data_IF_863735341451
#
_entry.id   IF_863735341451
#
_cell.length_a   1.000
_cell.length_b   1.000
_cell.length_c   1.000
_cell.angle_alpha   90.00
_cell.angle_beta   90.00
_cell.angle_gamma   90.00
#
_symmetry.space_group_name_H-M   'P 1'
#
loop_
_entity.id
_entity.type
_entity.pdbx_description
1 polymer ?
#
# COMPACT_ATOMS: atom_id res chain seq x y z
N UNK A 1 10.12 -17.35 -15.41
CA UNK A 1 10.49 -16.46 -14.16
C UNK A 1 11.35 -16.93 -13.42
N UNK A 2 12.07 -16.96 -13.04
CA UNK A 2 12.68 -17.41 -11.74
C UNK A 2 11.94 -17.46 -10.74
N UNK A 3 11.58 -18.76 -10.01
CA UNK A 3 11.17 -18.75 -8.97
C UNK A 3 11.44 -18.04 -7.44
N UNK A 4 10.80 -17.23 -7.22
CA UNK A 4 11.62 -16.19 -5.99
C UNK A 4 11.44 -16.93 -4.89
N UNK A 5 12.94 -16.76 -4.49
CA UNK A 5 13.36 -17.81 -2.87
C UNK A 5 12.06 -16.94 -2.09
N UNK A 6 11.75 -17.54 -1.14
CA UNK A 6 11.45 -16.91 0.04
C UNK A 6 11.70 -17.84 1.62
N UNK A 7 12.41 -16.80 1.77
CA UNK A 7 11.91 -15.16 2.21
C UNK A 7 13.00 -14.66 1.32
N UNK A 8 12.11 -13.05 0.54
CA UNK A 8 13.74 -12.38 0.03
C UNK A 8 13.88 -11.09 0.44
N UNK A 9 14.61 -10.44 -0.49
CA UNK A 9 14.93 -8.98 0.25
C UNK A 9 14.11 -8.17 -0.35
N UNK A 10 13.19 -7.85 0.57
CA UNK A 10 11.87 -6.96 0.32
C UNK A 10 12.63 -5.08 -0.69
N UNK A 11 13.27 -4.83 -0.15
CA UNK A 11 14.16 -3.32 -1.14
C UNK A 11 14.87 -3.67 -2.05
N UNK A 12 14.97 -4.60 -2.24
CA UNK A 12 15.83 -5.33 -3.56
C UNK A 12 14.83 -5.32 -4.73
N UNK A 13 13.68 -6.60 -4.59
CA UNK A 13 12.64 -6.59 -4.83
C UNK A 13 11.71 -5.42 -5.42
N UNK A 14 11.99 -4.27 -4.52
CA UNK A 14 10.87 -3.19 -4.82
C UNK A 14 11.83 -2.62 -5.57
N UNK A 15 13.05 -2.32 -6.38
CA UNK A 15 13.94 -1.61 -7.05
C UNK A 15 13.73 -2.30 -8.58
N UNK A 16 13.70 -4.00 -8.28
CA UNK A 16 13.32 -4.78 -9.22
C UNK A 16 12.46 -4.65 -10.10
N UNK A 17 10.93 -4.38 -8.89
CA UNK A 17 9.48 -4.60 -9.56
C UNK A 17 9.41 -2.88 -10.08
N UNK A 18 10.21 -2.16 -9.82
CA UNK A 18 9.97 -0.39 -10.11
C UNK A 18 10.62 -0.27 -11.57
N UNK A 19 11.40 -0.94 -12.11
CA UNK A 19 12.54 -1.19 -13.12
C UNK A 19 11.10 -1.67 -14.21
N UNK A 20 9.91 -2.59 -13.26
CA UNK A 20 9.14 -3.23 -14.75
C UNK A 20 8.16 -2.35 -15.02
N UNK A 21 7.73 -1.61 -13.99
CA UNK A 21 6.27 -0.90 -14.25
C UNK A 21 6.52 0.67 -14.35
N UNK A 22 7.80 1.10 -14.49
CA UNK A 22 8.11 2.44 -14.60
C UNK A 22 8.94 2.43 -16.12
N UNK A 23 8.00 3.14 -17.07
CA UNK A 23 8.95 3.85 -18.27
C UNK A 23 9.11 4.91 -18.29
N UNK A 24 10.24 5.47 -18.18
CA UNK A 24 10.36 6.99 -17.81
C UNK A 24 9.40 7.40 -16.81
N UNK A 25 8.81 8.61 -17.27
CA UNK A 25 8.20 8.91 -15.78
C UNK A 25 6.03 8.69 -16.28
N UNK A 26 6.13 7.45 -16.87
CA UNK A 26 4.99 6.89 -16.93
C UNK A 26 5.13 5.45 -16.28
N UNK A 27 3.98 4.90 -15.57
CA UNK A 27 3.80 3.98 -14.57
C UNK A 27 2.78 3.06 -14.91
N UNK A 28 2.81 2.13 -14.82
CA UNK A 28 1.91 1.04 -15.01
C UNK A 28 0.51 0.91 -14.61
N UNK A 29 -0.43 1.07 -14.69
CA UNK A 29 -2.15 0.62 -14.10
C UNK A 29 -2.90 -0.13 -15.09
N UNK A 30 -3.62 -1.19 -14.35
CA UNK A 30 -4.54 -2.02 -14.72
C UNK A 30 -5.88 -1.15 -14.61
N UNK A 31 -6.54 -0.71 -13.71
CA UNK A 31 -8.10 -0.38 -13.83
C UNK A 31 -7.88 0.75 -13.35
N UNK A 32 -9.33 2.09 -13.44
CA UNK A 32 -9.84 3.04 -12.99
C UNK A 32 -10.96 2.82 -12.98
N UNK A 33 -11.54 3.32 -11.38
CA UNK A 33 -12.84 2.67 -10.86
C UNK A 33 -13.37 3.63 -9.57
N UNK A 34 -14.59 3.80 -9.71
CA UNK A 34 -15.43 4.30 -8.36
C UNK A 34 -15.17 3.02 -7.42
N UNK A 35 -15.16 3.64 -6.31
CA UNK A 35 -15.06 2.51 -5.34
C UNK A 35 -15.79 3.18 -3.72
N UNK A 36 -16.63 2.07 -3.02
CA UNK A 36 -17.44 2.15 -2.03
C UNK A 36 -16.26 2.97 -0.99
N UNK A 37 -15.64 2.79 -0.83
CA UNK A 37 -14.22 2.61 0.74
C UNK A 37 -14.72 4.18 0.96
N UNK A 38 -14.32 4.60 2.36
CA UNK A 38 -14.90 5.96 2.49
C UNK A 38 -15.80 7.00 2.16
N UNK A 39 -17.01 6.27 1.73
CA UNK A 39 -17.97 6.93 1.49
C UNK A 39 -18.16 7.14 0.23
N UNK A 40 -17.57 6.53 -0.34
CA UNK A 40 -16.98 7.34 -2.12
C UNK A 40 -15.55 7.59 -2.61
N UNK A 41 -14.72 7.08 -3.17
CA UNK A 41 -13.39 6.94 -3.65
C UNK A 41 -13.82 6.73 -5.30
N UNK A 42 -12.25 7.84 -5.55
CA UNK A 42 -12.00 7.72 -6.97
C UNK A 42 -10.77 6.94 -6.83
N UNK A 43 -10.45 5.65 -7.90
CA UNK A 43 -9.44 4.61 -7.35
C UNK A 43 -8.64 4.70 -8.68
N UNK A 44 -7.21 4.32 -8.77
CA UNK A 44 -6.43 4.07 -9.44
C UNK A 44 -5.81 2.46 -9.13
N UNK A 45 -5.69 1.55 -9.71
CA UNK A 45 -5.09 0.25 -9.26
C UNK A 45 -3.89 0.07 -10.03
N UNK A 46 -3.07 0.40 -9.76
CA UNK A 46 -1.48 0.09 -9.78
C UNK A 46 -0.99 -1.28 -10.01
N UNK A 47 0.03 -1.33 -10.87
CA UNK A 47 0.73 -2.94 -10.81
C UNK A 47 1.97 -3.14 -10.05
N UNK A 48 2.29 -4.10 -9.35
CA UNK A 48 3.77 -4.42 -8.85
C UNK A 48 3.57 -4.06 -7.40
N UNK A 49 4.36 -4.64 -6.49
CA UNK A 49 4.35 -4.53 -5.10
C UNK A 49 6.03 -5.31 -4.36
N UNK A 50 6.73 -4.33 -3.43
CA UNK A 50 7.72 -4.67 -2.62
C UNK A 50 7.52 -6.12 -2.31
N UNK A 51 6.11 -6.51 -1.41
CA UNK A 51 5.61 -7.57 -0.91
C UNK A 51 4.78 -8.77 -2.01
N UNK A 52 4.92 -9.76 -2.08
CA UNK A 52 3.47 -10.59 -1.73
C UNK A 52 3.11 -11.98 -0.99
N UNK A 53 2.22 -10.77 -0.57
CA UNK A 53 1.27 -11.08 0.40
C UNK A 53 0.11 -12.03 0.48
N UNK A 54 0.35 -13.53 1.09
CA UNK A 54 -0.36 -14.27 0.47
C UNK A 54 -1.75 -14.64 0.92
N UNK A 55 -2.33 -13.02 1.16
CA UNK A 55 -3.83 -12.91 1.25
C UNK A 55 -3.94 -11.83 0.29
N UNK A 56 -2.85 -11.31 -0.28
CA UNK A 56 -3.53 -10.30 -1.68
C UNK A 56 -4.52 -10.53 -2.58
N UNK A 57 -5.90 -9.76 -2.76
CA UNK A 57 -6.66 -10.26 -3.69
C UNK A 57 -6.02 -9.85 -5.02
N UNK A 58 -4.71 -9.15 -5.32
CA UNK A 58 -3.72 -8.93 -6.22
C UNK A 58 -2.61 -9.80 -6.46
N UNK A 59 -2.47 -10.74 -5.71
CA UNK A 59 -1.42 -11.71 -6.03
C UNK A 59 -0.77 -11.92 -7.74
N UNK A 60 -1.36 -12.16 -8.22
CA UNK A 60 -0.72 -12.55 -9.29
C UNK A 60 -0.30 -11.56 -10.58
N UNK A 61 -0.65 -9.94 -10.04
CA UNK A 61 -0.39 -8.90 -10.58
C UNK A 61 0.84 -8.33 -10.35
N UNK A 62 0.99 -8.94 -9.02
CA UNK A 62 2.39 -8.26 -7.87
C UNK A 62 3.27 -9.18 -8.11
N UNK A 63 3.33 -10.75 -8.39
CA UNK A 63 4.03 -11.94 -8.88
C UNK A 63 4.26 -11.72 -10.51
N UNK A 64 4.00 -11.34 -11.62
CA UNK A 64 3.92 -11.01 -12.62
C UNK A 64 3.64 -9.91 -13.37
N UNK A 65 4.34 -8.84 -12.88
CA UNK A 65 3.18 -7.35 -13.02
C UNK A 65 3.21 -7.00 -14.73
N UNK A 66 3.88 -7.60 -15.48
CA UNK A 66 4.90 -6.94 -16.70
C UNK A 66 2.86 -7.77 -17.60
N UNK A 67 2.39 -8.18 -17.12
CA UNK A 67 1.59 -9.05 -18.21
C UNK A 67 0.07 -8.32 -18.19
N UNK A 68 0.27 -7.34 -17.21
CA UNK A 68 -0.73 -5.99 -16.80
C UNK A 68 -0.83 -4.84 -16.77
N UNK A 69 -2.56 -4.30 -17.37
CA UNK A 69 -2.37 -2.80 -17.85
C UNK A 69 -1.49 -1.89 -18.62
N UNK A 70 -1.69 -1.12 -18.34
CA UNK A 70 -1.05 0.05 -19.49
C UNK A 70 -0.25 1.21 -19.04
N UNK A 71 1.01 1.55 -19.50
CA UNK A 71 1.97 2.53 -18.74
C UNK A 71 1.04 4.54 -18.95
N UNK A 72 0.78 4.85 -18.02
CA UNK A 72 -0.28 5.76 -18.05
C UNK A 72 0.87 7.25 -17.31
N UNK A 73 0.96 8.27 -17.96
CA UNK A 73 1.65 9.64 -17.03
C UNK A 73 0.67 9.87 -16.15
N UNK A 74 0.95 10.54 -14.91
CA UNK A 74 0.87 11.35 -14.09
C UNK A 74 -0.86 11.68 -14.24
N UNK A 75 -0.29 13.15 -15.24
CA UNK A 75 -1.57 13.57 -16.08
C UNK A 75 -2.76 12.84 -16.09
N UNK A 76 -2.58 11.26 -17.13
CA UNK A 76 -3.58 10.29 -17.68
C UNK A 76 -4.17 9.92 -16.78
N UNK A 77 -3.46 9.92 -15.55
CA UNK A 77 -3.84 8.91 -14.20
C UNK A 77 -4.62 9.97 -13.55
N UNK A 78 -4.21 11.24 -13.18
CA UNK A 78 -5.32 12.20 -12.84
C UNK A 78 -6.43 12.90 -13.07
N UNK A 79 -6.49 13.08 -14.71
CA UNK A 79 -7.97 13.14 -16.11
C UNK A 79 -8.42 11.57 -15.65
N UNK A 80 -8.28 10.72 -15.37
CA UNK A 80 -8.67 9.64 -15.04
C UNK A 80 -9.96 9.61 -13.89
N UNK A 81 -9.06 9.99 -12.60
CA UNK A 81 -9.18 9.89 -11.50
C UNK A 81 -10.19 11.68 -11.32
N UNK A 82 -10.07 12.39 -11.57
CA UNK A 82 -10.60 13.44 -11.68
C UNK A 82 -12.36 13.37 -12.71
N UNK A 83 -12.16 12.69 -13.55
CA UNK A 83 -13.92 12.36 -14.28
C UNK A 83 -14.57 11.12 -13.73
N UNK A 84 -14.34 10.35 -12.88
CA UNK A 84 -14.30 9.35 -12.19
C UNK A 84 -15.57 10.14 -11.45
N UNK A 85 -14.48 11.23 -10.02
CA UNK A 85 -14.88 11.93 -8.97
C UNK A 85 -16.39 12.71 -9.98
N UNK A 86 -16.08 13.70 -10.67
CA UNK A 86 -17.22 14.38 -11.34
C UNK A 86 -18.30 13.70 -11.57
N UNK A 87 -18.25 12.90 -12.40
CA UNK A 87 -18.88 11.40 -12.65
C UNK A 87 -20.16 10.54 -11.37
N UNK A 88 -19.55 10.55 -10.24
CA UNK A 88 -19.71 10.21 -9.44
C UNK A 88 -19.79 11.49 -7.69
N UNK A 89 -19.88 12.07 -7.90
CA UNK A 89 -19.55 13.70 -6.97
C UNK A 89 -19.11 13.30 -5.65
N UNK A 90 -17.36 12.79 -6.42
CA UNK A 90 -16.44 12.05 -5.13
C UNK A 90 -15.56 13.39 -4.71
N UNK A 91 -15.14 13.47 -3.68
CA UNK A 91 -14.36 14.11 -3.45
C UNK A 91 -13.21 13.84 -2.97
N UNK A 92 -13.16 12.56 -2.79
CA UNK A 92 -11.57 11.48 -2.46
C UNK A 92 -10.98 10.82 -3.43
N UNK A 93 -9.62 10.38 -3.47
CA UNK A 93 -9.03 9.93 -4.77
C UNK A 93 -8.17 8.91 -4.11
N UNK A 94 -7.53 7.79 -4.62
CA UNK A 94 -6.04 7.17 -3.98
C UNK A 94 -5.59 6.93 -5.24
N UNK A 95 -4.53 6.25 -5.44
CA UNK A 95 -4.06 5.09 -5.45
C UNK A 95 -3.90 3.89 -5.05
N UNK A 96 -3.79 2.45 -5.02
CA UNK A 96 -3.74 1.55 -4.41
C UNK A 96 -4.02 0.62 -5.63
N UNK A 97 -4.08 -1.22 -5.25
CA UNK A 97 -4.33 -2.21 -5.71
C UNK A 97 -3.09 -2.78 -5.61
N UNK A 98 -1.92 -2.41 -5.20
CA UNK A 98 -0.79 -2.40 -5.38
C UNK A 98 0.16 -1.35 -4.28
N UNK A 99 1.48 -1.61 -4.69
CA UNK A 99 2.45 -0.64 -3.90
C UNK A 99 2.68 0.54 -4.94
N UNK A 100 2.31 1.95 -4.25
CA UNK A 100 1.71 3.35 -4.84
C UNK A 100 3.58 3.23 -5.16
N UNK A 101 4.31 3.28 -4.09
CA UNK A 101 5.93 3.59 -3.97
C UNK A 101 6.94 2.46 -4.10
N UNK A 102 7.41 2.09 -5.00
CA UNK A 102 8.50 1.49 -4.96
C UNK A 102 10.38 1.59 -4.85
N UNK A 103 10.33 3.12 -5.21
CA UNK A 103 11.60 3.82 -5.54
C UNK A 103 11.32 5.34 -5.78
N UNK A 104 12.56 6.10 -6.01
CA UNK A 104 11.97 6.92 -6.53
C UNK A 104 11.18 7.68 -7.62
N UNK A 105 11.51 6.82 -8.87
CA UNK A 105 10.51 7.05 -10.09
C UNK A 105 9.07 6.98 -10.08
N UNK A 106 9.07 6.12 -9.30
CA UNK A 106 7.41 5.53 -9.18
C UNK A 106 7.06 6.58 -7.83
N UNK A 107 7.82 7.50 -6.65
CA UNK A 107 7.22 8.55 -5.78
C UNK A 107 6.93 9.32 -6.80
N UNK A 108 7.90 10.11 -7.47
CA UNK A 108 7.51 11.23 -8.70
C UNK A 108 6.62 11.41 -9.54
N UNK A 109 6.58 10.01 -9.85
CA UNK A 109 5.17 10.31 -10.52
C UNK A 109 3.83 10.07 -9.67
N UNK A 110 4.13 9.36 -8.56
CA UNK A 110 2.40 9.55 -7.36
C UNK A 110 2.44 11.12 -6.83
N UNK A 111 3.87 11.56 -6.42
CA UNK A 111 3.35 13.06 -6.19
C UNK A 111 3.03 14.00 -7.15
N UNK A 112 3.57 14.35 -8.46
CA UNK A 112 2.62 14.64 -9.40
C UNK A 112 1.18 14.27 -9.48
N UNK A 113 0.81 13.41 -9.56
CA UNK A 113 -0.60 12.67 -9.90
C UNK A 113 -1.29 13.56 -8.39
N UNK A 114 -0.72 13.43 -7.06
CA UNK A 114 -1.31 14.49 -6.19
C UNK A 114 -1.32 15.41 -6.49
N UNK A 115 0.13 16.32 -7.10
CA UNK A 115 -0.08 17.84 -7.15
C UNK A 115 -1.45 18.08 -8.24
N UNK A 116 -1.46 17.49 -9.00
CA UNK A 116 -2.39 17.81 -9.99
C UNK A 116 -3.93 17.60 -9.29
N UNK A 117 -4.03 16.60 -9.04
CA UNK A 117 -5.37 16.52 -8.72
C UNK A 117 -5.86 17.39 -7.16
N UNK A 118 -5.02 17.74 -6.42
CA UNK A 118 -5.49 18.40 -5.04
C UNK A 118 -5.53 20.02 -5.72
N UNK A 119 -4.46 20.72 -6.75
CA UNK A 119 -4.45 21.89 -7.53
C UNK A 119 -6.08 22.05 -8.37
N UNK A 120 -6.54 20.91 -8.80
CA UNK A 120 -7.83 20.73 -9.48
C UNK A 120 -8.82 21.46 -8.94
N UNK A 121 -8.90 21.18 -8.04
CA UNK A 121 -10.32 21.62 -6.91
C UNK A 121 -10.07 21.38 -5.17
N UNK A 122 -10.10 22.55 -4.47
CA UNK A 122 -9.77 22.62 -3.20
C UNK A 122 -10.89 21.88 -2.63
N UNK A 123 -11.72 21.12 -2.70
CA UNK A 123 -12.19 19.85 -2.02
C UNK A 123 -11.66 18.91 -1.36
N UNK A 124 -11.31 18.57 -3.04
CA UNK A 124 -10.32 17.09 -3.12
C UNK A 124 -9.36 16.46 -1.90
N UNK A 125 -9.31 15.77 -1.64
CA UNK A 125 -8.41 14.78 -0.28
C UNK A 125 -7.96 13.46 -0.96
N UNK A 126 -6.37 13.25 -0.74
CA UNK A 126 -6.42 12.09 -1.53
C UNK A 126 -5.45 11.23 -0.24
N UNK A 127 -5.97 10.21 -0.31
CA UNK A 127 -5.77 8.99 0.19
C UNK A 127 -4.14 8.38 -0.17
N UNK A 128 -3.36 8.17 0.58
CA UNK A 128 -2.42 7.15 0.11
C UNK A 128 -2.17 5.52 1.11
N UNK A 129 -2.57 5.15 0.19
CA UNK A 129 -2.52 3.51 1.13
C UNK A 129 -0.91 2.81 0.64
N UNK A 130 0.03 2.29 1.33
CA UNK A 130 1.05 2.03 0.96
C UNK A 130 1.33 1.01 2.52
N UNK A 131 2.38 -0.19 1.78
CA UNK A 131 2.81 -0.85 3.01
C UNK A 131 4.14 -0.11 3.70
N UNK A 132 4.53 1.44 3.49
CA UNK A 132 5.34 1.94 4.33
C UNK A 132 6.81 1.31 4.14
N UNK A 133 7.41 0.71 3.27
CA UNK A 133 8.56 -0.04 3.52
C UNK A 133 9.84 1.20 3.15
N UNK A 134 9.22 1.87 1.44
CA UNK A 134 10.58 2.71 1.51
C UNK A 134 9.97 4.20 1.93
N UNK A 135 9.22 4.54 2.48
CA UNK A 135 8.85 5.65 3.47
C UNK A 135 9.53 5.62 4.91
N UNK A 136 9.98 4.05 5.07
CA UNK A 136 10.43 3.80 6.70
C UNK A 136 12.16 3.79 6.30
N UNK A 137 12.26 3.55 5.10
CA UNK A 137 13.92 3.26 4.77
C UNK A 137 14.38 4.45 4.35
N UNK A 138 13.47 5.40 3.46
CA UNK A 138 14.22 6.88 3.44
C UNK A 138 13.55 7.97 4.07
N UNK A 139 13.67 8.14 5.08
CA UNK A 139 13.30 9.57 5.86
C UNK A 139 13.28 10.45 4.57
N UNK A 140 13.33 11.26 3.95
CA UNK A 140 13.32 12.20 2.78
C UNK A 140 12.42 12.43 2.23
N UNK A 141 11.90 10.83 1.75
CA UNK A 141 10.59 10.99 0.95
C UNK A 141 9.83 11.72 1.93
N UNK A 142 9.55 11.03 2.79
CA UNK A 142 8.93 11.57 3.80
C UNK A 142 8.60 13.31 3.92
N UNK A 143 9.51 13.87 3.67
CA UNK A 143 9.40 14.93 3.91
C UNK A 143 8.82 15.61 2.60
N UNK A 144 8.61 15.03 1.17
CA UNK A 144 8.15 15.64 0.34
C UNK A 144 6.08 15.10 0.19
N UNK A 145 5.88 14.48 1.26
CA UNK A 145 4.54 14.62 1.22
C UNK A 145 3.84 15.58 2.20
N UNK A 146 4.36 16.55 2.05
CA UNK A 146 3.63 17.68 3.18
C UNK A 146 3.00 18.33 2.24
N UNK A 147 1.57 17.92 1.72
CA UNK A 147 0.23 18.12 1.80
C UNK A 147 -1.22 18.45 2.48
N UNK A 148 -1.46 19.35 3.10
CA UNK A 148 -2.72 19.81 3.77
C UNK A 148 -3.58 18.73 3.53
N UNK A 149 -3.73 18.64 2.40
CA UNK A 149 -4.81 17.22 2.14
C UNK A 149 -4.74 16.09 1.81
N UNK A 150 -3.41 15.95 2.42
CA UNK A 150 -3.20 14.41 2.23
C UNK A 150 -3.44 13.40 3.05
N UNK A 151 -3.89 12.17 3.42
CA UNK A 151 -3.80 11.28 4.08
C UNK A 151 -3.18 10.05 4.11
N UNK A 152 -2.06 9.38 4.82
CA UNK A 152 -1.58 8.13 4.72
C UNK A 152 -1.95 7.11 5.69
N UNK A 153 -1.98 5.99 4.93
CA UNK A 153 -2.77 4.52 5.75
C UNK A 153 -1.39 3.45 5.18
N UNK A 154 -0.90 3.49 6.63
CA UNK A 154 0.00 2.41 6.36
C UNK A 154 -0.28 0.94 6.40
N UNK A 155 -0.08 0.19 5.52
CA UNK A 155 -0.85 -0.62 6.24
C UNK A 155 0.27 -2.38 6.45
N UNK A 156 0.16 -2.76 7.56
CA UNK A 156 0.71 -3.12 8.39
C UNK A 156 0.71 -4.52 7.97
N UNK A 157 1.46 -5.84 7.76
CA UNK A 157 1.60 -6.82 6.94
C UNK A 157 1.58 -8.19 8.25
N UNK A 158 1.66 -7.62 9.39
CA UNK A 158 1.54 -8.85 10.61
C UNK A 158 1.85 -8.11 11.90
N UNK A 159 1.42 -8.61 12.76
CA UNK A 159 1.86 -8.47 14.02
C UNK A 159 3.27 -8.60 14.96
N UNK A 160 3.86 -9.45 14.04
CA UNK A 160 5.05 -9.54 14.28
C UNK A 160 6.04 -9.71 13.38
N UNK A 161 7.51 -10.25 14.07
CA UNK A 161 8.66 -10.06 12.70
C UNK A 161 8.20 -12.12 11.64
N UNK A 162 7.73 -12.97 12.87
CA UNK A 162 7.45 -14.15 12.38
C UNK A 162 5.87 -14.07 11.27
N UNK A 163 5.10 -13.97 12.10
CA UNK A 163 3.97 -13.53 10.79
C UNK A 163 4.26 -12.77 9.71
N UNK A 164 4.68 -11.47 9.83
CA UNK A 164 5.09 -10.68 8.69
C UNK A 164 5.96 -11.49 7.91
N UNK A 165 6.95 -12.25 8.10
CA UNK A 165 7.62 -12.53 6.90
C UNK A 165 7.05 -13.81 6.16
N UNK A 166 6.30 -14.74 6.94
CA UNK A 166 5.08 -15.84 6.53
C UNK A 166 4.24 -15.28 5.59
N UNK A 167 3.70 -14.23 5.84
CA UNK A 167 2.65 -13.47 5.44
C UNK A 167 3.12 -12.58 3.77
N UNK A 168 4.25 -11.97 4.21
CA UNK A 168 4.27 -11.42 2.95
C UNK A 168 5.67 -11.82 2.47
N UNK A 169 6.11 -12.91 2.78
CA UNK A 169 7.44 -13.33 2.30
C UNK A 169 8.54 -13.18 1.53
N UNK A 170 8.61 -11.82 2.26
CA UNK A 170 9.69 -10.54 2.73
C UNK A 170 10.68 -10.95 3.61
N UNK A 171 11.59 -11.24 3.96
CA UNK A 171 12.51 -11.54 5.08
C UNK A 171 12.16 -10.45 6.35
N UNK A 172 11.75 -11.09 8.00
CA UNK A 172 11.62 -10.72 8.81
C UNK A 172 12.13 -9.02 9.59
N UNK A 173 13.26 -8.80 9.06
CA UNK A 173 13.49 -7.67 9.13
C UNK A 173 13.22 -6.41 8.79
N UNK A 174 12.56 -6.52 7.80
CA UNK A 174 11.58 -5.63 7.25
C UNK A 174 10.29 -5.59 7.88
N UNK A 175 9.75 -5.71 8.87
CA UNK A 175 8.52 -5.58 9.96
C UNK A 175 8.36 -4.18 10.33
N UNK A 176 10.16 -3.59 10.78
CA UNK A 176 10.27 -2.35 11.29
C UNK A 176 9.63 -1.27 10.56
N UNK A 177 9.81 -1.33 9.12
CA UNK A 177 9.99 -0.52 8.26
C UNK A 177 8.61 0.28 8.02
N UNK A 178 7.29 -0.24 8.07
CA UNK A 178 6.03 0.30 8.41
C UNK A 178 5.79 1.09 9.64
N UNK A 179 6.47 0.88 10.60
CA UNK A 179 6.78 1.64 12.31
C UNK A 179 7.50 2.83 11.89
N UNK A 180 8.10 2.81 11.00
CA UNK A 180 9.62 3.90 10.91
C UNK A 180 8.31 5.26 9.99
N UNK A 181 8.19 4.25 8.77
CA UNK A 181 7.26 5.13 7.75
C UNK A 181 6.35 6.01 8.76
N UNK A 182 5.17 5.53 9.79
CA UNK A 182 4.46 6.66 10.83
C UNK A 182 5.42 7.54 11.38
N UNK A 183 6.55 7.17 12.00
CA UNK A 183 7.20 8.29 12.51
C UNK A 183 8.02 9.04 11.29
N UNK A 184 8.13 8.78 10.41
CA UNK A 184 9.08 9.78 9.27
C UNK A 184 7.57 10.41 9.20
N UNK A 185 6.17 9.81 8.94
CA UNK A 185 5.63 11.31 8.40
C UNK A 185 4.92 11.55 10.01
N UNK A 186 4.52 11.61 10.75
CA UNK A 186 4.59 12.47 11.97
C UNK A 186 5.58 13.52 12.33
N UNK A 187 6.70 13.26 12.15
CA UNK A 187 7.97 13.86 12.48
C UNK A 187 7.65 14.88 11.24
N UNK A 188 7.08 14.62 9.95
CA UNK A 188 6.96 15.92 9.17
C UNK A 188 5.65 16.46 9.21
N UNK A 189 4.86 15.88 9.82
CA UNK A 189 3.61 17.09 10.12
C UNK A 189 2.64 16.07 9.06
N UNK A 190 3.18 15.36 7.93
CA UNK A 190 2.26 14.14 7.16
C UNK A 190 0.87 13.73 8.42
N UNK A 191 -0.15 13.50 7.86
CA UNK A 191 -1.11 12.71 8.81
C UNK A 191 -1.31 11.34 8.53
N UNK A 192 -0.83 10.76 9.65
CA UNK A 192 -0.88 9.28 9.30
C UNK A 192 -1.53 8.17 10.20
N UNK A 193 -2.20 6.86 9.32
CA UNK A 193 -2.26 5.70 10.45
C UNK A 193 -1.94 4.38 10.16
N UNK A 194 -1.59 3.70 11.39
CA UNK A 194 -1.40 2.16 11.11
C UNK A 194 -3.34 1.60 10.14
N UNK A 195 -3.05 0.43 9.84
CA UNK A 195 -3.62 -0.30 9.48
C UNK A 195 -3.74 -2.03 9.20
N UNK A 196 -4.43 -2.85 9.34
CA UNK A 196 -4.18 -4.29 10.02
C UNK A 196 -5.21 -5.08 9.30
N UNK A 197 -4.90 -5.98 8.73
CA UNK A 197 -5.55 -7.20 8.08
C UNK A 197 -5.91 -8.42 9.63
N UNK A 198 -7.60 -7.78 10.43
CA UNK A 198 -7.64 -8.50 11.71
C UNK A 198 -7.83 -10.25 11.76
N UNK A 199 -8.59 -9.99 10.59
CA UNK A 199 -8.73 -11.29 10.58
C UNK A 199 -8.03 -12.64 10.48
N UNK A 200 -6.86 -12.57 10.15
CA UNK A 200 -5.83 -13.00 10.16
C UNK A 200 -4.75 -13.29 11.61
N UNK A 201 -5.27 -12.65 12.77
CA UNK A 201 -4.94 -12.90 13.83
C UNK A 201 -5.84 -13.44 14.93
N UNK A 202 -5.65 -13.39 15.89
CA UNK A 202 -6.35 -13.71 17.35
C UNK A 202 -6.06 -11.81 18.01
N UNK A 203 -7.17 -12.05 19.06
CA UNK A 203 -7.73 -10.55 19.55
C UNK A 203 -5.94 -10.46 20.27
N UNK A 204 -5.88 -11.11 21.12
CA UNK A 204 -4.47 -11.06 21.86
C UNK A 204 -3.34 -10.52 20.85
N UNK A 205 -2.81 -11.14 19.60
CA UNK A 205 -1.87 -10.69 18.59
C UNK A 205 -1.76 -9.34 18.39
N UNK A 206 -3.70 -8.84 17.89
CA UNK A 206 -4.07 -7.67 17.71
C UNK A 206 -3.59 -6.60 19.02
N UNK A 207 -3.76 -6.86 20.44
CA UNK A 207 -3.06 -6.54 21.23
C UNK A 207 -1.95 -5.95 21.37
N UNK A 208 -0.82 -7.15 21.24
CA UNK A 208 0.60 -7.17 21.34
C UNK A 208 0.94 -6.35 20.21
N UNK A 209 0.51 -6.28 18.89
CA UNK A 209 0.43 -4.80 17.53
C UNK A 209 0.33 -3.99 18.28
N UNK A 210 -0.95 -3.24 19.15
CA UNK A 210 -1.33 -2.33 19.59
C UNK A 210 0.21 -1.55 20.50
N UNK A 211 0.44 -2.63 21.64
CA UNK A 211 1.53 -2.89 22.74
C UNK A 211 2.66 -1.67 21.47
N UNK A 212 3.22 -2.90 20.69
CA UNK A 212 4.49 -2.22 19.96
C UNK A 212 4.37 -1.15 19.46
N UNK A 213 3.09 -0.78 18.58
CA UNK A 213 2.55 0.72 18.05
C UNK A 213 3.01 1.82 19.21
N UNK A 214 2.49 1.42 20.61
CA UNK A 214 3.01 2.50 21.69
C UNK A 214 4.62 2.81 22.16
N UNK A 215 5.21 1.44 22.07
CA UNK A 215 6.63 1.55 21.80
C UNK A 215 7.05 2.33 21.00
N UNK A 216 6.87 2.25 19.80
CA UNK A 216 7.26 3.49 18.84
C UNK A 216 6.57 4.39 18.89
N UNK A 217 6.00 5.06 19.79
CA UNK A 217 5.22 6.51 20.18
C UNK A 217 4.49 6.71 19.12
N UNK A 218 3.81 5.68 18.83
CA UNK A 218 2.70 6.33 17.39
C UNK A 218 1.36 5.82 18.27
N UNK A 219 0.87 7.12 18.27
CA UNK A 219 -0.56 7.41 18.76
C UNK A 219 -1.93 6.96 18.15
N UNK A 220 -2.02 7.39 16.40
CA UNK A 220 -2.73 7.02 15.52
C UNK A 220 -3.22 5.97 16.27
N UNK A 221 -4.62 5.75 16.17
CA UNK A 221 -5.47 4.38 16.12
C UNK A 221 -5.30 3.51 14.62
N UNK A 222 -5.29 2.25 15.18
CA UNK A 222 -5.23 1.33 14.88
C UNK A 222 -5.88 0.26 13.88
N UNK A 223 -6.52 1.09 12.28
CA UNK A 223 -7.28 0.64 11.57
C UNK A 223 -7.63 -0.79 11.09
N UNK A 224 -8.72 -1.61 11.74
CA UNK A 224 -8.65 -3.06 11.49
C UNK A 224 -9.41 -3.14 9.93
N UNK A 225 -8.86 -4.01 9.14
CA UNK A 225 -9.82 -4.31 7.55
C UNK A 225 -10.35 -5.85 8.23
N UNK A 226 -10.87 -6.47 7.12
CA UNK A 226 -11.84 -7.71 7.20
C UNK A 226 -11.33 -8.44 5.49
N UNK A 227 -10.44 -9.29 5.95
CA UNK A 227 -10.09 -9.99 4.52
C UNK A 227 -11.18 -10.54 2.90
N UNK A 228 -10.94 -10.07 2.38
CA UNK A 228 -11.92 -9.92 0.94
C UNK A 228 -11.50 -11.46 0.91
N UNK A 229 -12.64 -12.40 0.59
CA UNK A 229 -12.22 -14.22 0.92
C UNK A 229 -12.66 -14.85 -0.61
N UNK A 230 -11.63 -13.84 -1.33
CA UNK A 230 -11.53 -14.96 -2.51
C UNK A 230 -11.33 -15.81 -2.73
N UNK A 231 -11.72 -17.22 -3.51
CA UNK A 231 -11.13 -18.55 -3.32
C UNK A 231 -9.52 -18.68 -3.50
N UNK A 232 -8.96 -18.02 -4.79
CA UNK A 232 -7.75 -17.90 -4.85
C UNK A 232 -6.67 -17.17 -3.66
N UNK A 233 -7.34 -16.12 -3.25
CA UNK A 233 -6.58 -16.00 -1.90
C UNK A 233 -6.76 -17.40 -0.90
N UNK A 234 -7.54 -17.51 -0.72
CA UNK A 234 -7.39 -18.93 0.18
C UNK A 234 -6.25 -20.01 -0.38
N UNK A 235 -6.40 -20.36 -1.88
CA UNK A 235 -5.51 -20.80 -1.89
C UNK A 235 -4.13 -20.02 -1.71
N UNK A 236 -3.95 -19.28 -2.01
CA UNK A 236 -2.51 -18.69 -2.23
C UNK A 236 -1.86 -18.85 -0.35
N UNK A 237 -2.83 -18.70 0.50
CA UNK A 237 -3.10 -18.44 1.88
C UNK A 237 -2.50 -19.94 2.62
N UNK A 238 -2.83 -20.88 1.60
CA UNK A 238 -2.74 -22.24 2.28
C UNK A 238 -1.08 -22.75 1.71
N UNK A 239 -1.15 -22.18 0.71
CA UNK A 239 0.35 -22.44 -0.04
C UNK A 239 1.46 -21.94 0.94
N UNK A 240 1.11 -20.89 1.17
CA UNK A 240 2.43 -20.48 2.31
C UNK A 240 1.70 -20.27 4.18
N UNK A 241 1.35 -21.68 4.05
CA UNK A 241 0.51 -21.75 6.00
C UNK A 241 0.23 -20.98 6.31
N UNK A 242 -0.36 -20.02 5.70
CA UNK A 242 -1.36 -18.77 6.50
C UNK A 242 -3.02 -19.22 6.48
N UNK A 243 -3.35 -19.52 7.59
CA UNK A 243 -4.72 -19.94 8.32
C UNK A 243 -5.06 -18.52 9.00
N UNK A 244 -6.86 -18.60 8.67
CA UNK A 244 -7.49 -18.06 9.93
C UNK A 244 -7.53 -18.86 10.97
N UNK A 245 -7.36 -17.70 12.46
CA UNK A 245 -7.53 -18.41 13.35
C UNK A 245 -8.51 -19.07 14.02
N UNK A 246 -8.78 -20.66 15.03
CA UNK A 246 -9.72 -21.45 14.69
C UNK A 246 -11.02 -21.10 15.32
N UNK A 247 -10.47 -19.77 16.20
CA UNK A 247 -11.76 -19.11 17.17
C UNK A 247 -12.18 -17.62 16.69
N UNK A 248 -12.71 -17.63 15.42
CA UNK A 248 -13.91 -16.30 15.56
C UNK A 248 -15.49 -16.74 15.22
#
# INVERSE_FOLDING_TARGET
>A
MVALNIPFNALQRSEETERLVMRGKKRLYYKFRAAPYYGGIATADAVGCSFLCAYCWNYGRNEDPVRFGRFYSAEDVADNLLEIARRRSFNLFRVTGSEPILGEASFEHLVKVIEIILNADPQSNFILETNGLILGHEEKIAQRLRFARLLVRIAIKGVNQASFEKITGARKEFFRYPFLALINLERNGVRAWPALMEDLFTENEVNELKQTLREYNIHSDLELESLEGYPFVFRNMKRRGVSLPDNR
#
